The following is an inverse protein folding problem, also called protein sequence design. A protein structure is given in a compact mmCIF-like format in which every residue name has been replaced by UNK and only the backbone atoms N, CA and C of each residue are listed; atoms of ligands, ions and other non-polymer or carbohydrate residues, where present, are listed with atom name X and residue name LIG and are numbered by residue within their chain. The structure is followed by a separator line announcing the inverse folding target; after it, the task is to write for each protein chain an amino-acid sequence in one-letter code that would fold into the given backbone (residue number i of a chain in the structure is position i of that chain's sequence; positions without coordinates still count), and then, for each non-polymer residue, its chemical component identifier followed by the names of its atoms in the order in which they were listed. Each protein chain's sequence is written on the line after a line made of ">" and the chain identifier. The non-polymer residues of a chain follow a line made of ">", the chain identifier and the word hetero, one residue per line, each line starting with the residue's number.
data_IF_329341236970
#
_entry.id   IF_329341236970
#
_cell.length_a   1.000
_cell.length_b   1.000
_cell.length_c   1.000
_cell.angle_alpha   90.00
_cell.angle_beta   90.00
_cell.angle_gamma   90.00
#
_symmetry.space_group_name_H-M   'P 1'
#
loop_
_entity.id
_entity.type
_entity.pdbx_description
1 polymer ?
#
# COMPACT_ATOMS: atom_id res chain seq x y z
N UNK A 1 -36.32 39.16 -23.57
CA UNK A 1 -36.51 38.25 -22.73
C UNK A 1 -35.63 36.45 -23.28
N UNK A 2 -35.39 36.22 -24.82
CA UNK A 2 -34.39 35.49 -24.94
C UNK A 2 -32.93 36.04 -24.46
N UNK A 3 -31.93 36.68 -24.26
CA UNK A 3 -31.07 37.45 -23.77
C UNK A 3 -30.93 37.29 -22.39
N UNK A 4 -32.19 37.15 -21.91
CA UNK A 4 -31.92 37.03 -20.03
C UNK A 4 -32.18 35.56 -19.87
N UNK A 5 -33.15 34.85 -20.64
CA UNK A 5 -32.95 33.37 -20.28
C UNK A 5 -31.71 32.60 -20.62
N UNK A 6 -30.96 33.21 -21.64
CA UNK A 6 -29.40 32.41 -22.22
C UNK A 6 -28.34 32.75 -21.15
N UNK A 7 -28.30 33.92 -20.76
CA UNK A 7 -27.51 34.14 -19.18
C UNK A 7 -27.81 33.56 -18.16
N UNK A 8 -28.97 33.39 -17.69
CA UNK A 8 -29.72 32.69 -16.70
C UNK A 8 -29.54 31.35 -17.29
N UNK A 9 -29.45 30.62 -18.54
CA UNK A 9 -29.32 29.59 -18.35
C UNK A 9 -27.46 29.01 -18.45
N UNK A 10 -26.17 30.22 -19.08
CA UNK A 10 -25.29 29.91 -18.91
C UNK A 10 -24.89 30.52 -17.42
N UNK A 11 -25.34 31.07 -16.42
CA UNK A 11 -25.35 31.14 -15.36
C UNK A 11 -25.33 29.91 -14.11
N UNK A 12 -26.31 29.30 -14.91
CA UNK A 12 -26.97 28.21 -13.81
C UNK A 12 -26.10 26.45 -14.45
N UNK A 13 -25.99 26.82 -15.65
CA UNK A 13 -23.99 25.91 -16.30
C UNK A 13 -22.82 26.23 -15.66
N UNK A 14 -22.52 27.71 -15.15
CA UNK A 14 -21.09 27.50 -14.71
C UNK A 14 -21.67 26.84 -13.14
N UNK A 15 -22.77 27.23 -12.37
CA UNK A 15 -23.05 26.94 -10.89
C UNK A 15 -22.78 25.02 -11.13
N UNK A 16 -23.26 24.72 -12.01
CA UNK A 16 -23.28 23.04 -11.88
C UNK A 16 -22.05 22.40 -12.20
N UNK A 17 -21.33 23.30 -13.12
CA UNK A 17 -19.73 22.70 -13.15
C UNK A 17 -18.87 22.90 -11.98
N UNK A 18 -18.78 23.64 -11.06
CA UNK A 18 -18.32 24.17 -9.45
C UNK A 18 -19.07 23.06 -8.27
N UNK A 19 -19.84 22.18 -8.57
CA UNK A 19 -20.71 21.43 -7.51
C UNK A 19 -19.43 20.97 -6.99
N UNK A 20 -19.47 20.44 -5.57
CA UNK A 20 -18.63 19.66 -4.72
C UNK A 20 -19.18 18.15 -4.91
N UNK A 21 -17.91 17.58 -5.20
CA UNK A 21 -18.10 15.82 -5.31
C UNK A 21 -18.06 15.07 -4.33
N UNK A 22 -18.85 14.42 -3.74
CA UNK A 22 -18.71 13.77 -2.62
C UNK A 22 -17.42 13.21 -2.70
N UNK A 23 -17.25 12.86 -1.54
CA UNK A 23 -16.14 11.86 -1.12
C UNK A 23 -16.19 10.57 -0.33
N UNK A 24 -17.48 10.16 0.13
CA UNK A 24 -17.92 9.14 1.08
C UNK A 24 -18.64 8.58 0.14
N UNK A 25 -18.55 7.63 -1.16
CA UNK A 25 -19.12 7.27 -1.89
C UNK A 25 -19.26 5.40 -1.49
N UNK A 26 -20.40 5.12 -1.73
CA UNK A 26 -20.55 3.46 -1.06
C UNK A 26 -19.57 2.96 -2.95
N UNK A 27 -18.85 1.83 -2.21
CA UNK A 27 -17.95 1.06 -3.74
C UNK A 27 -16.83 1.65 -3.86
N UNK A 28 -16.58 2.50 -3.57
CA UNK A 28 -15.06 3.68 -4.32
C UNK A 28 -14.19 2.90 -3.53
N UNK A 29 -13.02 3.09 -3.94
CA UNK A 29 -11.74 2.10 -3.63
C UNK A 29 -10.62 2.47 -3.94
N UNK A 30 -9.69 2.76 -3.00
CA UNK A 30 -8.16 3.19 -3.39
C UNK A 30 -7.26 2.01 -3.24
N UNK A 31 -6.42 1.83 -4.24
CA UNK A 31 -4.77 1.09 -3.99
C UNK A 31 -3.95 2.11 -3.75
N UNK A 32 -3.46 2.02 -2.44
CA UNK A 32 -2.16 2.50 -1.80
C UNK A 32 -0.68 1.27 -1.81
N UNK A 33 0.15 2.23 -2.56
CA UNK A 33 1.51 1.72 -2.30
C UNK A 33 2.40 1.64 -1.08
N UNK A 34 2.71 0.99 -0.58
CA UNK A 34 3.85 0.87 0.74
C UNK A 34 5.01 0.65 -0.19
N UNK A 35 5.95 1.40 0.12
CA UNK A 35 7.34 1.36 -0.09
C UNK A 35 8.54 1.24 1.05
N UNK A 36 9.17 0.20 1.66
CA UNK A 36 9.87 0.23 2.81
C UNK A 36 11.31 -0.34 2.06
N UNK A 37 12.20 0.12 2.72
CA UNK A 37 13.84 0.06 2.93
C UNK A 37 13.97 -1.18 4.37
N UNK A 38 14.17 -2.30 4.01
CA UNK A 38 14.75 -3.01 4.84
C UNK A 38 16.20 -3.10 4.84
N UNK A 39 16.41 -2.30 6.20
CA UNK A 39 17.86 -2.30 6.57
C UNK A 39 18.52 -3.80 7.20
N UNK A 40 19.63 -3.99 7.27
CA UNK A 40 20.55 -4.03 6.53
C UNK A 40 20.89 -4.61 4.73
N UNK A 41 19.82 -4.91 4.60
CA UNK A 41 19.82 -5.87 2.99
C UNK A 41 19.70 -4.58 2.19
N UNK A 42 19.51 -3.67 1.89
CA UNK A 42 19.22 -2.87 0.70
C UNK A 42 17.88 -3.28 -0.25
N UNK A 43 17.28 -4.11 0.68
CA UNK A 43 16.21 -4.75 -0.08
C UNK A 43 14.79 -3.64 -0.19
N UNK A 44 14.33 -3.33 -1.49
CA UNK A 44 13.06 -3.00 -1.21
C UNK A 44 11.93 -3.97 -1.14
N UNK A 45 10.93 -3.50 -0.36
CA UNK A 45 9.83 -4.44 -0.14
C UNK A 45 8.68 -2.99 -0.65
N UNK A 46 7.94 -3.65 -1.55
CA UNK A 46 6.65 -3.24 -2.05
C UNK A 46 5.27 -3.96 -1.77
N UNK A 47 4.32 -3.38 -1.17
CA UNK A 47 3.10 -3.82 -0.96
C UNK A 47 2.16 -3.11 -1.37
N UNK A 48 1.09 -3.72 -1.76
CA UNK A 48 -0.36 -2.91 -1.77
C UNK A 48 -1.29 -3.29 -1.47
N UNK A 49 -1.93 -2.17 -0.62
CA UNK A 49 -2.96 -2.20 0.21
C UNK A 49 -4.37 -1.67 -0.31
N UNK A 50 -5.64 -2.09 -0.19
CA UNK A 50 -6.87 -1.35 -0.73
C UNK A 50 -7.62 -1.24 0.25
N UNK A 51 -7.92 0.37 0.30
CA UNK A 51 -9.10 0.96 1.27
C UNK A 51 -10.48 1.22 0.26
N UNK A 52 -11.59 0.41 0.89
CA UNK A 52 -13.11 0.51 0.27
C UNK A 52 -13.85 0.69 1.57
N UNK A 53 -14.73 1.59 0.95
CA UNK A 53 -16.00 2.29 1.41
C UNK A 53 -17.00 1.58 1.35
N UNK A 54 -17.44 0.29 1.91
CA UNK A 54 -18.67 -0.39 1.78
C UNK A 54 -19.06 -0.86 3.19
N UNK A 55 -20.92 -0.60 2.80
CA UNK A 55 -21.74 -0.73 3.59
C UNK A 55 -21.57 0.24 5.34
N UNK A 56 -23.32 0.40 5.46
CA UNK A 56 -23.39 0.93 6.47
C UNK A 56 -23.12 1.01 8.04
N UNK A 57 -23.37 1.99 9.00
CA UNK A 57 -23.45 1.66 10.55
C UNK A 57 -24.61 2.69 11.01
N UNK A 58 -25.32 2.44 11.61
CA UNK A 58 -26.00 3.51 12.55
C UNK A 58 -25.25 4.12 13.88
N UNK A 59 -24.95 5.21 14.16
CA UNK A 59 -24.80 4.76 15.46
C UNK A 59 -25.42 6.11 16.19
N UNK A 60 -26.12 6.18 17.09
CA UNK A 60 -27.03 7.26 17.60
C UNK A 60 -27.83 8.37 16.69
N UNK A 61 -28.31 7.02 15.84
CA UNK A 61 -29.28 7.50 14.37
C UNK A 61 -28.22 8.53 13.71
N UNK A 62 -27.36 8.20 13.89
CA UNK A 62 -26.61 8.75 12.41
C UNK A 62 -25.80 7.69 11.78
N UNK A 63 -26.61 8.23 10.04
CA UNK A 63 -25.43 6.56 9.07
C UNK A 63 -24.18 7.48 9.00
N UNK A 64 -23.57 6.21 9.10
CA UNK A 64 -21.84 6.64 8.50
C UNK A 64 -21.57 5.15 7.46
N UNK A 65 -20.54 5.45 6.73
CA UNK A 65 -20.21 4.74 5.56
C UNK A 65 -18.87 3.97 6.52
N UNK A 66 -19.01 2.73 6.42
CA UNK A 66 -18.12 1.69 6.83
C UNK A 66 -16.72 1.48 5.70
N UNK A 67 -15.41 2.47 6.43
CA UNK A 67 -13.93 2.73 6.02
C UNK A 67 -13.07 0.87 6.03
N UNK A 68 -13.10 -0.16 5.24
CA UNK A 68 -12.29 -1.10 4.99
C UNK A 68 -10.89 -1.15 4.80
N UNK A 69 -10.39 -1.42 4.89
CA UNK A 69 -8.50 -2.16 4.51
C UNK A 69 -8.57 -3.38 4.76
N UNK A 70 -7.34 -3.42 3.56
CA UNK A 70 -7.45 -4.95 2.61
C UNK A 70 -5.90 -4.50 3.48
N UNK A 71 -4.95 -5.75 3.70
CA UNK A 71 -3.62 -5.63 3.56
C UNK A 71 -2.77 -6.43 2.68
N UNK A 72 -3.57 -6.70 1.46
CA UNK A 72 -3.11 -7.13 0.63
C UNK A 72 -4.50 -6.51 -0.22
N UNK A 73 -4.32 -5.80 -1.49
CA UNK A 73 -5.33 -5.54 -2.51
C UNK A 73 -5.80 -6.60 -3.14
N UNK A 74 -5.68 -7.73 -3.33
CA UNK A 74 -5.86 -9.15 -3.83
C UNK A 74 -6.15 -9.98 -3.02
N UNK A 75 -6.94 -9.96 -1.72
CA UNK A 75 -7.10 -10.38 -0.43
C UNK A 75 -8.37 -10.36 -0.31
N UNK A 76 -9.05 -11.02 0.34
CA UNK A 76 -10.24 -10.94 1.29
C UNK A 76 -10.21 -10.81 2.57
N UNK A 77 -8.95 -10.98 2.96
CA UNK A 77 -9.05 -10.16 4.31
C UNK A 77 -8.82 -8.86 4.54
N UNK A 78 -9.87 -8.36 5.23
CA UNK A 78 -9.77 -7.17 5.44
C UNK A 78 -10.16 -6.81 7.24
N UNK A 79 -10.22 -5.43 7.55
CA UNK A 79 -10.67 -5.15 8.74
C UNK A 79 -11.25 -3.63 8.87
N UNK A 80 -12.08 -3.29 9.95
CA UNK A 80 -12.75 -2.09 9.98
C UNK A 80 -11.89 -1.00 9.96
N UNK A 81 -11.39 0.22 9.51
CA UNK A 81 -10.55 1.18 9.59
C UNK A 81 -11.67 2.11 11.03
N UNK A 82 -11.98 2.86 10.14
CA UNK A 82 -13.21 4.31 10.64
C UNK A 82 -14.89 3.37 10.15
N UNK A 83 -15.28 4.73 10.97
CA UNK A 83 -16.74 4.77 9.93
C UNK A 83 -16.47 6.38 10.03
N UNK A 84 -17.72 6.28 8.49
CA UNK A 84 -16.69 8.04 7.91
C UNK A 84 -18.46 8.52 7.80
N UNK A 85 -18.14 9.78 7.87
CA UNK A 85 -19.60 10.78 7.62
C UNK A 85 -19.20 12.10 7.31
N UNK A 86 -20.04 12.40 6.00
CA UNK A 86 -19.72 13.30 5.09
C UNK A 86 -20.73 14.59 5.38
N UNK A 87 -20.70 15.67 5.31
CA UNK A 87 -21.63 16.96 5.33
C UNK A 87 -21.09 17.58 4.01
N UNK A 88 -22.21 17.55 3.05
CA UNK A 88 -21.90 18.12 1.71
C UNK A 88 -22.22 19.10 1.31
N UNK A 89 -23.27 20.04 2.13
CA UNK A 89 -23.44 21.25 2.79
C UNK A 89 -21.86 21.95 2.75
N UNK A 90 -21.62 21.36 4.31
CA UNK A 90 -20.03 22.22 4.63
C UNK A 90 -19.22 21.46 3.93
N UNK A 91 -18.95 20.51 3.16
CA UNK A 91 -17.78 19.91 2.25
C UNK A 91 -17.37 19.46 3.15
N UNK A 92 -17.36 18.81 4.38
CA UNK A 92 -16.47 18.47 5.74
C UNK A 92 -16.75 16.66 5.38
N UNK A 93 -15.41 15.93 5.69
CA UNK A 93 -15.70 14.58 6.28
C UNK A 93 -15.26 14.14 6.96
N UNK A 94 -15.69 13.61 8.19
CA UNK A 94 -15.90 12.89 9.71
C UNK A 94 -15.04 11.71 9.85
N UNK A 95 -14.47 11.23 11.00
CA UNK A 95 -14.42 9.77 10.99
C UNK A 95 -14.69 9.52 12.22
N UNK A 96 -15.63 8.54 12.55
CA UNK A 96 -15.84 8.22 13.67
C UNK A 96 -15.17 6.99 14.44
N UNK A 97 -14.75 6.45 15.79
CA UNK A 97 -14.23 5.46 16.04
C UNK A 97 -14.36 5.14 17.82
N UNK A 98 -14.90 4.70 18.36
CA UNK A 98 -15.03 4.33 19.81
C UNK A 98 -15.23 5.18 20.49
N UNK A 99 -16.56 6.03 20.21
CA UNK A 99 -17.63 7.00 21.04
C UNK A 99 -16.85 8.27 20.10
N UNK A 100 -15.79 8.34 19.52
CA UNK A 100 -14.89 9.80 19.20
C UNK A 100 -15.49 9.98 17.84
N UNK A 101 -15.85 11.33 17.30
CA UNK A 101 -16.02 11.72 15.89
C UNK A 101 -14.79 12.92 15.63
N UNK A 102 -14.28 12.66 14.97
CA UNK A 102 -13.15 13.91 14.76
C UNK A 102 -13.30 14.09 13.04
N UNK A 103 -12.50 15.43 12.38
CA UNK A 103 -12.76 15.98 11.44
C UNK A 103 -11.47 15.43 10.30
N UNK A 104 -11.95 14.87 9.71
CA UNK A 104 -10.68 14.24 8.88
C UNK A 104 -10.73 15.00 7.61
N UNK A 105 -11.52 15.86 6.63
CA UNK A 105 -11.13 16.99 5.55
C UNK A 105 -12.19 17.91 5.96
N UNK A 106 -11.73 18.98 5.65
CA UNK A 106 -12.63 19.88 5.55
C UNK A 106 -11.85 21.24 4.31
N UNK A 107 -13.18 20.80 2.96
CA UNK A 107 -12.95 21.77 2.01
C UNK A 107 -13.33 22.52 1.58
N UNK A 108 -14.59 23.12 2.45
CA UNK A 108 -14.88 24.35 2.62
C UNK A 108 -14.62 25.58 3.36
N UNK A 109 -12.94 25.46 3.39
CA UNK A 109 -11.96 26.11 3.79
C UNK A 109 -11.90 27.57 2.88
N UNK A 110 -10.55 28.64 3.60
CA UNK A 110 -10.36 29.55 2.68
C UNK A 110 -9.10 29.51 2.84
N UNK A 111 -7.95 30.43 2.15
CA UNK A 111 -6.53 30.30 2.00
C UNK A 111 -6.28 31.14 3.53
N UNK A 112 -5.46 30.39 4.49
CA UNK A 112 -5.28 30.93 5.67
C UNK A 112 -5.44 30.63 6.96
N UNK A 113 -7.23 29.92 6.60
CA UNK A 113 -7.70 29.35 7.92
C UNK A 113 -6.97 27.83 8.34
N UNK A 114 -7.13 28.40 9.69
CA UNK A 114 -6.21 27.15 10.86
C UNK A 114 -7.76 26.36 10.83
N UNK A 115 -7.25 25.13 10.47
CA UNK A 115 -8.23 23.75 11.55
C UNK A 115 -7.54 22.49 11.91
N UNK A 116 -8.12 21.90 13.15
CA UNK A 116 -7.97 20.69 14.10
C UNK A 116 -8.46 19.72 13.00
N UNK A 117 -7.75 18.29 12.96
CA UNK A 117 -8.11 17.15 12.12
C UNK A 117 -7.01 15.88 12.52
N UNK A 118 -7.64 15.03 12.45
CA UNK A 118 -7.45 13.90 12.52
C UNK A 118 -5.42 13.67 11.54
N UNK A 119 -5.13 13.61 12.89
CA UNK A 119 -3.68 13.61 12.07
C UNK A 119 -2.85 12.32 12.08
N UNK A 120 -3.49 11.10 12.98
CA UNK A 120 -2.73 9.76 12.89
C UNK A 120 -4.13 8.90 13.27
N UNK A 121 -4.20 7.97 12.20
CA UNK A 121 -5.33 6.59 11.89
C UNK A 121 -4.76 5.88 12.50
N UNK A 122 -2.76 5.65 12.97
CA UNK A 122 -2.52 4.07 12.97
C UNK A 122 -3.09 3.61 14.08
N UNK A 123 -3.66 4.51 15.15
CA UNK A 123 -4.40 3.65 16.61
C UNK A 123 -5.64 3.64 16.20
N UNK A 124 -6.62 3.76 15.21
CA UNK A 124 -7.70 2.64 15.17
C UNK A 124 -7.35 1.44 14.36
N UNK A 125 -5.76 1.24 13.49
CA UNK A 125 -5.66 -0.57 13.86
C UNK A 125 -5.28 -1.01 14.83
N UNK A 126 -4.81 -0.36 16.05
CA UNK A 126 -4.56 -1.01 17.21
C UNK A 126 -5.79 -1.29 17.84
N UNK A 127 -6.55 -2.62 18.33
CA UNK A 127 -7.69 -2.36 19.37
C UNK A 127 -6.92 -1.84 20.53
N UNK A 128 -6.11 -2.08 21.00
CA UNK A 128 -5.83 -1.47 22.50
C UNK A 128 -5.60 -0.11 22.57
N UNK A 129 -6.12 0.68 21.13
CA UNK A 129 -5.89 1.75 21.25
C UNK A 129 -6.90 3.00 22.28
N UNK A 130 -6.59 3.93 22.22
CA UNK A 130 -7.43 5.08 22.94
C UNK A 130 -8.54 5.59 22.12
N UNK A 131 -8.73 4.49 20.38
CA UNK A 131 -9.25 5.48 19.37
C UNK A 131 -8.68 6.98 19.18
N UNK A 132 -9.21 7.05 17.77
CA UNK A 132 -9.34 8.18 17.12
C UNK A 132 -9.30 9.66 18.54
N UNK A 133 -8.41 10.83 17.76
CA UNK A 133 -8.62 12.11 18.13
C UNK A 133 -8.02 13.50 17.65
N UNK A 134 -8.69 14.86 17.17
CA UNK A 134 -7.86 15.48 16.74
C UNK A 134 -6.98 15.70 17.42
N UNK A 135 -5.92 15.54 16.84
CA UNK A 135 -4.31 15.65 17.04
C UNK A 135 -3.39 16.65 16.38
N UNK A 136 -4.19 17.05 15.51
CA UNK A 136 -3.19 17.95 14.30
C UNK A 136 -4.16 19.71 13.99
N UNK A 137 -2.60 20.25 14.45
CA UNK A 137 -3.19 21.31 13.48
C UNK A 137 -2.89 22.13 12.31
N UNK A 138 -3.40 22.26 11.80
CA UNK A 138 -2.93 22.47 9.75
C UNK A 138 -3.55 24.21 9.64
N UNK A 139 -2.91 24.43 8.82
CA UNK A 139 -3.57 25.78 8.13
C UNK A 139 -3.34 25.63 6.97
N UNK A 140 -4.46 26.46 5.87
CA UNK A 140 -4.85 26.01 4.54
C UNK A 140 -3.40 27.38 3.90
N UNK A 141 -2.26 26.63 2.92
CA UNK A 141 -1.62 27.49 2.18
C UNK A 141 -2.27 27.49 0.99
N UNK A 142 -2.72 27.32 -0.08
CA UNK A 142 -3.13 27.06 -1.10
C UNK A 142 -4.60 26.78 -1.24
N UNK A 143 -5.85 26.76 -2.52
CA UNK A 143 -6.58 26.54 -2.85
C UNK A 143 -6.29 26.30 -4.49
N UNK A 144 -6.58 25.43 -5.19
CA UNK A 144 -6.36 25.14 -6.63
C UNK A 144 -7.58 24.40 -7.29
N UNK A 145 -7.77 24.76 -8.44
CA UNK A 145 -9.06 23.94 -8.95
C UNK A 145 -8.05 22.77 -10.58
N UNK A 146 -8.53 22.06 -10.64
CA UNK A 146 -8.46 20.61 -11.59
C UNK A 146 -9.21 20.54 -12.51
N UNK A 147 -9.26 20.64 -13.73
CA UNK A 147 -9.92 19.47 -14.94
C UNK A 147 -9.36 18.05 -14.72
N UNK A 148 -10.82 17.26 -14.14
CA UNK A 148 -10.58 15.68 -14.09
C UNK A 148 -11.49 15.37 -15.37
N UNK A 149 -11.06 14.24 -15.99
CA UNK A 149 -11.91 13.88 -17.34
C UNK A 149 -13.19 13.00 -16.83
N UNK A 150 -13.25 12.84 -15.37
CA UNK A 150 -14.58 12.28 -15.55
C UNK A 150 -15.16 13.10 -14.65
N UNK A 151 -15.27 13.88 -13.36
CA UNK A 151 -16.00 14.34 -12.41
C UNK A 151 -15.80 16.19 -12.71
N UNK A 152 -15.11 16.31 -13.98
CA UNK A 152 -14.84 17.89 -14.08
C UNK A 152 -14.03 18.87 -13.59
N UNK A 153 -14.10 19.92 -13.29
CA UNK A 153 -13.63 20.58 -12.13
C UNK A 153 -13.32 19.80 -10.74
N UNK A 154 -12.36 19.54 -9.94
CA UNK A 154 -11.85 19.53 -8.42
C UNK A 154 -11.25 20.59 -7.76
N UNK A 155 -12.11 20.63 -7.01
CA UNK A 155 -11.31 21.49 -5.64
C UNK A 155 -9.61 20.22 -5.53
N UNK A 156 -8.70 21.57 -5.34
CA UNK A 156 -7.40 20.34 -4.36
C UNK A 156 -6.78 21.92 -3.20
N UNK A 157 -6.77 21.15 -2.26
CA UNK A 157 -6.40 21.95 -0.70
C UNK A 157 -5.33 21.61 -0.47
N UNK A 158 -4.39 22.61 -0.05
CA UNK A 158 -2.90 22.18 0.41
C UNK A 158 -2.96 23.34 1.59
N UNK A 159 -2.74 22.36 2.45
CA UNK A 159 -2.29 22.03 3.49
C UNK A 159 -0.47 22.26 4.09
N UNK A 160 -0.14 23.46 5.28
CA UNK A 160 0.88 22.98 6.03
C UNK A 160 0.93 22.88 7.47
N UNK A 161 1.74 21.48 7.94
CA UNK A 161 1.88 21.55 9.54
C UNK A 161 2.36 22.71 10.16
N UNK A 162 2.07 22.92 11.59
CA UNK A 162 2.24 24.26 12.34
C UNK A 162 2.94 23.66 13.61
N UNK A 163 2.77 22.27 13.62
CA UNK A 163 3.38 22.04 15.08
C UNK A 163 4.87 21.96 14.24
N UNK A 164 5.51 22.00 15.97
CA UNK A 164 7.12 22.79 16.12
C UNK A 164 7.72 21.00 15.15
N UNK A 165 7.26 19.74 15.78
CA UNK A 165 8.22 18.57 15.05
C UNK A 165 8.14 18.61 13.39
N UNK A 166 6.48 18.70 12.86
CA UNK A 166 6.29 18.64 11.58
C UNK A 166 6.19 19.87 11.26
N UNK A 167 6.64 21.12 11.41
CA UNK A 167 6.79 22.51 10.84
C UNK A 167 6.92 22.50 9.16
N UNK A 168 6.26 23.52 8.88
CA UNK A 168 6.24 23.27 7.23
C UNK A 168 6.41 22.21 6.05
N UNK A 169 5.96 20.74 6.70
CA UNK A 169 5.12 19.58 6.08
C UNK A 169 4.38 19.85 5.50
N UNK A 170 4.33 19.91 3.56
CA UNK A 170 2.95 20.11 3.45
C UNK A 170 2.06 18.84 2.87
N UNK A 171 0.56 18.56 2.90
CA UNK A 171 -0.03 18.03 1.72
C UNK A 171 -0.98 18.38 1.07
N UNK A 172 -1.81 17.72 0.06
CA UNK A 172 -2.79 18.14 -0.94
C UNK A 172 -3.97 16.93 -0.64
N UNK A 173 -4.86 17.56 -0.27
CA UNK A 173 -6.10 16.77 -0.80
C UNK A 173 -6.98 17.13 -1.95
N UNK A 174 -7.05 16.15 -2.52
CA UNK A 174 -7.60 15.97 -3.79
C UNK A 174 -9.27 15.67 -3.65
N UNK A 175 -10.29 16.99 -3.58
CA UNK A 175 -11.73 16.95 -4.00
C UNK A 175 -12.06 15.38 -4.51
N UNK A 176 -12.94 14.42 -4.40
CA UNK A 176 -13.39 13.28 -4.38
C UNK A 176 -12.27 11.64 -4.04
N UNK A 177 -10.68 12.47 -4.44
CA UNK A 177 -9.69 11.39 -4.33
C UNK A 177 -9.33 11.14 -2.62
N UNK A 178 -8.93 11.99 -1.98
CA UNK A 178 -8.71 12.34 -0.54
C UNK A 178 -6.89 12.41 -0.95
N UNK A 179 -6.07 12.03 -0.14
CA UNK A 179 -4.47 12.59 -0.28
C UNK A 179 -3.67 11.65 -0.87
N UNK A 180 -3.00 12.15 -1.40
CA UNK A 180 -2.04 11.53 -2.45
C UNK A 180 -1.32 10.26 -1.55
N UNK A 181 -1.10 10.61 -0.20
CA UNK A 181 -0.31 9.51 0.45
C UNK A 181 -1.39 8.86 0.86
N UNK A 182 -2.32 8.13 0.68
CA UNK A 182 -3.56 7.43 0.67
C UNK A 182 -4.44 8.30 1.56
N UNK A 183 -5.62 7.60 1.54
CA UNK A 183 -7.19 8.53 1.61
C UNK A 183 -7.25 8.80 3.08
N UNK A 184 -6.25 7.79 4.12
CA UNK A 184 -6.36 8.61 5.48
C UNK A 184 -5.23 8.43 6.07
N UNK A 185 -4.33 8.74 5.41
CA UNK A 185 -2.79 9.10 6.23
C UNK A 185 -2.56 10.08 6.16
N UNK A 186 -1.61 10.19 7.44
CA UNK A 186 -1.06 11.55 7.88
C UNK A 186 -0.87 12.84 7.23
N UNK A 187 -1.76 13.63 7.67
CA UNK A 187 -1.54 15.23 7.29
C UNK A 187 -0.13 15.26 7.67
N UNK A 188 0.35 15.74 6.74
CA UNK A 188 1.34 15.99 6.63
C UNK A 188 3.13 15.83 7.58
N UNK A 189 2.52 14.68 8.10
CA UNK A 189 3.93 14.08 9.26
C UNK A 189 4.87 13.36 8.07
N UNK A 190 6.42 13.97 8.64
CA UNK A 190 7.25 13.03 8.15
C UNK A 190 7.49 11.93 8.47
N UNK A 191 7.65 11.27 7.60
CA UNK A 191 7.60 9.64 7.62
C UNK A 191 9.43 9.35 8.69
N UNK A 192 9.36 9.40 9.53
CA UNK A 192 10.60 8.72 9.97
C UNK A 192 10.83 7.59 10.11
N UNK A 193 11.83 6.71 9.17
CA UNK A 193 11.52 5.32 9.41
C UNK A 193 11.70 4.64 7.38
N UNK A 194 11.80 5.17 6.54
CA UNK A 194 12.32 4.96 5.30
C UNK A 194 11.23 4.01 4.17
N UNK A 195 9.61 4.33 4.83
CA UNK A 195 8.64 3.59 4.11
C UNK A 195 7.63 5.04 3.71
N UNK A 196 7.59 4.99 2.44
CA UNK A 196 6.42 5.44 1.56
C UNK A 196 5.35 4.99 1.23
N UNK A 197 4.29 6.33 1.45
CA UNK A 197 3.10 5.33 1.01
C UNK A 197 2.33 6.22 0.00
N UNK A 198 1.71 6.00 -1.20
CA UNK A 198 0.95 6.74 -2.44
C UNK A 198 0.04 5.93 -2.76
N UNK A 199 -0.94 6.95 -3.13
CA UNK A 199 -2.04 6.48 -3.74
C UNK A 199 -2.19 6.06 -4.85
N UNK A 200 -1.89 5.05 -5.88
CA UNK A 200 -1.49 4.71 -7.13
C UNK A 200 -2.65 4.50 -8.54
N UNK A 201 -3.84 3.88 -7.89
CA UNK A 201 -5.37 3.69 -8.01
C UNK A 201 -6.22 4.46 -7.65
N UNK A 202 -7.48 4.84 -8.24
CA UNK A 202 -8.62 4.73 -7.45
C UNK A 202 -9.80 4.41 -8.14
N UNK A 203 -10.93 3.19 -7.84
CA UNK A 203 -11.97 2.97 -8.34
C UNK A 203 -13.18 3.52 -7.91
N UNK A 204 -14.10 3.67 -8.83
CA UNK A 204 -15.35 4.08 -8.85
C UNK A 204 -16.61 2.82 -7.89
N UNK A 205 -17.63 3.26 -7.96
CA UNK A 205 -18.85 2.79 -6.90
C UNK A 205 -19.27 0.95 -8.23
N UNK A 206 -18.93 1.15 -9.31
CA UNK A 206 -18.93 0.45 -10.25
C UNK A 206 -17.22 -0.73 -10.42
N UNK A 207 -16.61 -0.50 -9.48
CA UNK A 207 -15.40 -0.89 -9.65
C UNK A 207 -14.39 -0.75 -10.83
N UNK A 208 -14.87 0.84 -11.80
CA UNK A 208 -14.35 1.10 -13.06
C UNK A 208 -12.68 2.01 -12.31
N UNK A 209 -11.86 1.64 -13.11
CA UNK A 209 -10.72 2.83 -13.24
C UNK A 209 -10.87 4.34 -13.41
N UNK A 210 -10.91 5.06 -12.34
CA UNK A 210 -11.23 6.59 -12.37
C UNK A 210 -10.01 7.49 -11.96
N UNK A 211 -8.84 7.03 -11.41
CA UNK A 211 -7.55 7.33 -11.37
C UNK A 211 -6.21 6.50 -11.22
N UNK A 212 -5.64 6.47 -12.32
CA UNK A 212 -4.22 6.17 -11.83
C UNK A 212 -3.06 7.13 -12.29
N UNK A 213 -2.22 6.65 -11.46
CA UNK A 213 -0.97 7.63 -11.08
C UNK A 213 0.58 6.94 -11.89
N UNK A 214 0.77 7.54 -12.77
CA UNK A 214 2.21 6.66 -12.71
C UNK A 214 3.31 7.28 -11.46
N UNK A 215 3.72 6.47 -10.79
CA UNK A 215 4.79 7.36 -9.96
C UNK A 215 6.11 6.92 -9.58
N UNK A 216 6.74 7.11 -9.66
CA UNK A 216 8.39 7.57 -9.25
C UNK A 216 8.29 7.29 -8.05
N UNK A 217 8.63 5.97 -7.01
CA UNK A 217 9.71 5.98 -5.60
C UNK A 217 10.68 6.24 -6.20
N UNK A 218 11.37 7.33 -5.41
CA UNK A 218 12.50 7.59 -5.28
C UNK A 218 13.47 6.32 -4.65
N UNK A 219 13.98 6.15 -5.33
CA UNK A 219 15.30 5.18 -5.12
C UNK A 219 14.67 3.67 -5.18
N UNK A 220 13.87 3.86 -5.75
CA UNK A 220 12.88 2.37 -5.88
C UNK A 220 11.49 1.90 -7.36
N UNK A 221 12.40 3.11 -8.38
CA UNK A 221 11.58 3.16 -9.27
C UNK A 221 10.56 2.99 -9.86
N UNK A 222 9.76 3.05 -11.03
CA UNK A 222 8.78 3.46 -11.38
C UNK A 222 7.28 2.20 -11.13
N UNK A 223 6.25 2.71 -10.54
CA UNK A 223 4.81 1.86 -10.47
C UNK A 223 3.86 2.35 -11.27
N UNK A 224 3.99 1.20 -12.46
CA UNK A 224 3.22 1.28 -13.73
C UNK A 224 1.45 0.95 -13.41
N UNK A 225 1.67 -0.07 -12.65
CA UNK A 225 0.48 -1.35 -12.53
C UNK A 225 -0.32 -0.91 -10.86
N UNK A 226 -1.66 -1.10 -10.94
CA UNK A 226 -2.73 -0.60 -9.70
C UNK A 226 -2.48 -1.60 -8.64
N UNK A 227 -1.20 -2.67 -8.60
CA UNK A 227 -0.79 -3.29 -7.76
C UNK A 227 0.57 -4.03 -7.76
N UNK A 228 1.70 -3.50 -6.98
CA UNK A 228 2.50 -3.84 -6.74
C UNK A 228 2.87 -4.87 -5.76
N UNK A 229 3.54 -5.63 -5.93
CA UNK A 229 4.02 -6.73 -4.08
C UNK A 229 5.59 -7.33 -4.38
N UNK A 230 6.52 -6.79 -4.10
CA UNK A 230 7.80 -7.38 -4.10
C UNK A 230 7.09 -8.82 -3.19
N UNK A 231 7.49 -9.92 -3.62
CA UNK A 231 7.54 -11.07 -3.06
C UNK A 231 8.86 -10.98 -2.64
N UNK A 232 9.09 -11.04 -1.00
CA UNK A 232 10.25 -10.87 -0.34
C UNK A 232 10.34 -12.69 -0.24
N UNK A 233 10.59 -13.20 -1.35
CA UNK A 233 10.75 -14.44 -1.65
C UNK A 233 12.15 -14.82 -0.99
N UNK A 234 12.26 -15.81 0.20
CA UNK A 234 13.62 -16.17 0.27
C UNK A 234 13.79 -16.59 -1.35
N UNK A 235 14.49 -15.61 -2.26
CA UNK A 235 14.65 -15.70 -3.53
C UNK A 235 15.89 -16.54 -3.55
N UNK A 236 15.77 -17.68 -3.17
CA UNK A 236 16.56 -18.96 -3.69
C UNK A 236 16.11 -18.62 -5.15
N UNK A 237 16.30 -18.06 -6.22
CA UNK A 237 15.92 -17.95 -7.49
C UNK A 237 16.28 -19.53 -8.12
N UNK A 238 14.54 -20.10 -7.90
CA UNK A 238 14.44 -21.33 -8.41
C UNK A 238 15.28 -21.33 -9.94
N UNK A 239 16.20 -21.85 -10.04
CA UNK A 239 16.83 -21.95 -11.92
C UNK A 239 15.84 -22.39 -12.72
N UNK A 240 15.60 -21.41 -13.66
CA UNK A 240 14.42 -21.82 -14.51
C UNK A 240 15.47 -23.16 -15.38
N UNK A 241 15.59 -24.17 -14.62
CA UNK A 241 16.65 -25.36 -15.29
C UNK A 241 16.11 -26.27 -14.17
N UNK A 242 15.32 -27.19 -14.90
CA UNK A 242 15.13 -28.77 -14.04
C UNK A 242 16.30 -29.27 -14.00
N UNK A 243 17.29 -28.56 -12.97
CA UNK A 243 18.74 -29.38 -12.72
C UNK A 243 17.97 -30.25 -11.43
N UNK A 244 17.82 -31.32 -11.01
CA UNK A 244 17.18 -32.11 -10.27
C UNK A 244 18.10 -32.54 -9.17
N UNK A 245 18.64 -31.92 -8.31
CA UNK A 245 19.48 -32.87 -7.18
C UNK A 245 18.19 -32.68 -5.87
N UNK A 246 17.99 -34.38 -6.07
CA UNK A 246 17.11 -35.03 -4.70
C UNK A 246 18.00 -35.95 -3.95
N UNK A 247 17.16 -35.75 -2.88
CA UNK A 247 18.44 -37.32 -1.85
C UNK A 247 17.08 -38.51 -1.42
N UNK A 248 17.93 -39.65 -1.72
CA UNK A 248 16.92 -40.84 -1.56
C UNK A 248 17.48 -41.29 -0.22
N UNK A 249 16.47 -40.99 0.83
CA UNK A 249 16.71 -41.56 2.15
C UNK A 249 17.06 -43.11 2.37
N UNK A 250 16.28 -43.83 1.41
CA UNK A 250 16.62 -45.61 1.85
C UNK A 250 17.73 -45.83 0.95
N UNK A 251 17.94 -45.39 -0.01
CA UNK A 251 19.89 -45.79 -0.35
C UNK A 251 20.74 -44.67 0.06
N UNK A 252 20.46 -43.92 0.69
CA UNK A 252 21.25 -42.99 1.09
C UNK A 252 22.13 -42.31 0.14
N UNK A 253 21.23 -41.76 -0.85
CA UNK A 253 22.05 -41.10 -2.36
C UNK A 253 21.67 -39.92 -2.84
N UNK A 254 22.74 -39.00 -3.09
CA UNK A 254 22.43 -38.02 -3.74
C UNK A 254 21.99 -37.84 -5.69
N UNK A 255 21.33 -37.92 -5.81
CA UNK A 255 21.11 -37.93 -7.48
C UNK A 255 21.28 -36.44 -8.29
N UNK A 256 22.02 -36.70 -9.04
CA UNK A 256 22.70 -35.14 -9.65
C UNK A 256 22.07 -35.50 -11.24
N UNK A 257 21.62 -34.39 -11.59
CA UNK A 257 21.04 -34.22 -13.01
C UNK A 257 21.55 -32.87 -13.57
N UNK A 258 22.71 -32.92 -13.56
CA UNK A 258 22.95 -31.54 -14.36
C UNK A 258 24.87 -32.60 -15.24
N UNK A 259 25.19 -31.37 -15.98
CA UNK A 259 25.70 -31.84 -17.22
C UNK A 259 26.91 -30.33 -16.70
N UNK A 260 28.36 -31.12 -16.84
CA UNK A 260 29.58 -30.59 -16.27
C UNK A 260 30.32 -31.23 -15.31
N UNK A 261 31.18 -30.68 -15.06
CA UNK A 261 32.61 -30.71 -13.84
C UNK A 261 32.19 -29.87 -12.56
N UNK A 262 31.93 -29.82 -11.59
CA UNK A 262 31.53 -29.27 -11.05
C UNK A 262 31.51 -29.42 -9.06
N UNK A 263 31.83 -28.54 -8.26
CA UNK A 263 32.43 -28.83 -7.07
C UNK A 263 30.76 -29.07 -6.33
N UNK A 264 30.25 -29.57 -5.27
CA UNK A 264 29.02 -29.69 -4.65
C UNK A 264 29.32 -29.42 -3.07
N UNK A 265 28.81 -28.21 -2.26
CA UNK A 265 29.03 -28.30 -1.38
C UNK A 265 27.79 -28.63 -0.18
N UNK A 266 27.88 -28.87 0.77
CA UNK A 266 26.36 -29.77 1.44
C UNK A 266 26.48 -28.15 2.92
N UNK A 267 25.74 -27.84 2.86
CA UNK A 267 25.45 -27.08 4.59
C UNK A 267 24.30 -27.26 5.71
N UNK A 268 24.19 -27.55 6.38
CA UNK A 268 22.76 -27.73 7.18
C UNK A 268 22.29 -26.79 7.54
N UNK A 269 21.07 -26.63 8.04
CA UNK A 269 20.15 -25.48 8.49
C UNK A 269 20.94 -24.46 9.29
N UNK A 270 21.84 -24.66 9.61
CA UNK A 270 22.40 -23.49 10.49
C UNK A 270 23.90 -23.00 9.61
N UNK A 271 23.61 -23.39 8.67
CA UNK A 271 25.05 -23.01 7.73
C UNK A 271 25.68 -23.47 7.37
N UNK A 272 26.80 -24.26 8.29
CA UNK A 272 27.65 -25.03 8.92
C UNK A 272 28.05 -25.73 7.60
N UNK A 273 29.33 -26.01 6.91
CA UNK A 273 29.57 -27.06 5.80
C UNK A 273 29.44 -28.41 6.19
N UNK A 274 28.69 -29.35 5.73
CA UNK A 274 29.00 -30.69 6.12
C UNK A 274 29.60 -31.67 5.21
N UNK A 275 30.14 -31.38 3.92
CA UNK A 275 30.71 -31.81 2.97
C UNK A 275 30.68 -30.68 2.03
N UNK A 276 31.78 -30.97 0.92
CA UNK A 276 32.29 -30.66 -0.37
C UNK A 276 32.49 -32.13 -1.55
N UNK A 277 32.64 -32.31 -2.38
CA UNK A 277 32.64 -33.02 -3.13
C UNK A 277 33.02 -32.47 -4.82
N UNK A 278 34.21 -32.57 -5.27
CA UNK A 278 33.98 -32.75 -6.49
C UNK A 278 33.19 -33.98 -7.42
N UNK A 279 32.64 -33.48 -8.44
CA UNK A 279 31.62 -34.08 -9.67
C UNK A 279 32.11 -34.08 -10.90
N UNK A 280 31.88 -35.00 -11.85
CA UNK A 280 32.20 -34.95 -13.20
C UNK A 280 31.13 -34.77 -14.05
N UNK A 281 31.02 -34.86 -15.10
CA UNK A 281 29.55 -35.26 -15.95
C UNK A 281 28.74 -36.47 -15.94
N UNK A 282 29.80 -37.26 -15.61
CA UNK A 282 29.22 -39.31 -15.41
C UNK A 282 28.73 -39.25 -14.53
N UNK A 283 28.91 -38.41 -13.09
CA UNK A 283 28.76 -39.00 -12.02
C UNK A 283 26.86 -38.42 -11.71
N UNK A 284 26.19 -39.58 -11.70
CA UNK A 284 24.68 -39.11 -11.56
C UNK A 284 24.45 -39.43 -10.25
N UNK A 285 25.08 -39.46 -9.43
CA UNK A 285 24.63 -40.33 -7.91
C UNK A 285 25.93 -40.19 -7.03
N UNK A 286 25.78 -39.80 -5.71
CA UNK A 286 26.78 -39.62 -4.46
C UNK A 286 26.26 -40.31 -3.91
N UNK A 287 27.14 -41.26 -2.97
CA UNK A 287 26.61 -41.89 -1.81
C UNK A 287 26.56 -40.58 -0.85
N UNK A 288 25.35 -40.49 0.23
CA UNK A 288 26.14 -39.69 0.93
C UNK A 288 24.93 -39.78 2.58
N UNK A 289 25.63 -40.14 3.40
CA UNK A 289 25.12 -40.60 4.76
C UNK A 289 24.93 -39.49 5.80
N UNK A 290 23.74 -38.53 5.47
CA UNK A 290 23.59 -37.24 6.40
C UNK A 290 22.49 -37.89 7.62
N UNK A 291 22.78 -37.14 8.92
CA UNK A 291 21.95 -37.43 10.32
C UNK A 291 20.42 -37.06 9.51
N UNK A 292 19.42 -37.11 10.45
CA UNK A 292 17.91 -36.45 10.38
C UNK A 292 18.34 -35.12 10.20
N UNK A 293 18.12 -34.34 9.59
CA UNK A 293 18.04 -32.74 9.29
C UNK A 293 17.23 -32.30 8.08
N UNK A 294 17.71 -30.85 7.94
CA UNK A 294 17.49 -29.91 6.54
C UNK A 294 19.07 -29.57 6.13
N UNK A 295 19.31 -29.92 4.89
CA UNK A 295 20.65 -29.54 4.19
C UNK A 295 20.22 -28.70 2.71
N UNK A 296 21.10 -28.01 2.71
CA UNK A 296 20.88 -27.28 1.46
C UNK A 296 22.77 -28.16 0.55
N UNK A 297 21.91 -27.73 -0.51
CA UNK A 297 23.11 -28.15 -1.74
C UNK A 297 23.46 -27.23 -2.88
N UNK A 298 24.80 -26.67 -3.05
CA UNK A 298 24.46 -25.89 -3.63
C UNK A 298 25.58 -26.01 -4.22
N UNK A 299 26.05 -25.30 -5.57
CA UNK A 299 27.43 -25.69 -6.63
C UNK A 299 27.94 -24.81 -6.19
N UNK A 300 29.72 -24.99 -6.38
CA UNK A 300 30.69 -23.97 -6.52
C UNK A 300 30.59 -22.18 -6.80
N UNK A 301 29.29 -22.28 -7.59
CA UNK A 301 29.49 -20.99 -8.71
C UNK A 301 27.69 -20.38 -7.35
N UNK A 302 27.32 -21.21 -6.09
CA UNK A 302 26.36 -20.95 -5.65
C UNK A 302 24.84 -20.44 -6.48
N UNK A 303 25.16 -21.37 -7.48
CA UNK A 303 23.93 -20.65 -9.08
C UNK A 303 22.89 -22.00 -8.83
N UNK A 304 23.11 -23.23 -7.95
CA UNK A 304 22.08 -23.88 -7.77
C UNK A 304 21.80 -24.36 -6.31
N UNK A 305 20.52 -24.52 -5.83
CA UNK A 305 20.26 -24.54 -4.81
C UNK A 305 19.24 -26.11 -4.60
N UNK A 306 19.40 -26.28 -3.73
CA UNK A 306 18.57 -27.94 -3.94
C UNK A 306 18.27 -28.18 -2.07
N UNK A 307 17.31 -27.86 -1.63
CA UNK A 307 16.98 -28.18 -0.25
C UNK A 307 16.40 -29.99 -0.17
N UNK A 308 17.30 -30.47 0.83
CA UNK A 308 16.73 -31.61 1.03
C UNK A 308 16.34 -31.91 2.40
N UNK A 309 15.52 -32.99 2.25
CA UNK A 309 15.07 -33.54 4.01
C UNK A 309 15.31 -34.93 4.49
N UNK A 310 16.13 -35.04 5.26
CA UNK A 310 16.89 -36.23 5.82
C UNK A 310 15.80 -36.55 6.82
N UNK A 311 14.92 -37.55 6.66
CA UNK A 311 13.94 -38.28 7.37
C UNK A 311 14.66 -39.67 8.52
#
# INVERSE_FOLDING_TARGET
>A
MKKIILFICLMLIVINAMAYQAMVVEGYSWNVVSAAHILPTDLKKYSTAKQKIEGDSIVDGIVYKKLWLYSDANSDKRFLVVLLREDIEEQKVFAYDKGVEVLLYDLGVEVGDTIKVLGDLSKAYNPNSAGIKENLTIVVENIDFVEDPIYGTLKIVTYYNVEEVFNGFKCTVYERYGMTTGWLFNYCMAYVGGSTQRVICAFDENDELVLKREYTITGYGDVEDCYVKTEIGTHIETPQKEECIYYNSQEKRLYIDFDGDESLAIYDAMGKRVMVKEIDSATKSIPLNLKQGIYIVTNKNQNIYSKIVVK
#
